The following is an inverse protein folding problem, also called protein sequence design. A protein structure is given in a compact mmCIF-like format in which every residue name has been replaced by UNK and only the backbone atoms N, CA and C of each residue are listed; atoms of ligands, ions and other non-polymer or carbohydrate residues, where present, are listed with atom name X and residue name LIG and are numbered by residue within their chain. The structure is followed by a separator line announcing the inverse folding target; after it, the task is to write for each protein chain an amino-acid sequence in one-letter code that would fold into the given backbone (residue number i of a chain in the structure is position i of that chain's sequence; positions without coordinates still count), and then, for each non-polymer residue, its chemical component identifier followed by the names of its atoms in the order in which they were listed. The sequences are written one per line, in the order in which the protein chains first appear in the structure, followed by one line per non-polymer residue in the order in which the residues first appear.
data_IF_377100046353
#
_entry.id   IF_377100046353
#
_cell.length_a   1.000
_cell.length_b   1.000
_cell.length_c   1.000
_cell.angle_alpha   90.00
_cell.angle_beta   90.00
_cell.angle_gamma   90.00
#
_symmetry.space_group_name_H-M   'P 1'
#
loop_
_entity.id
_entity.type
_entity.pdbx_description
1 polymer ?
#
# COMPACT_ATOMS: atom_id res chain seq x y z
N UNK A 1 -22.89 15.37 5.80
CA UNK A 1 -21.67 15.28 7.49
C UNK A 1 -20.69 14.49 7.08
N UNK A 2 -19.55 14.39 6.86
CA UNK A 2 -19.03 14.22 6.39
C UNK A 2 -17.72 13.50 8.32
N UNK A 3 -17.90 12.39 8.67
CA UNK A 3 -17.60 11.77 9.58
C UNK A 3 -15.48 11.63 9.87
N UNK A 4 -15.15 12.84 10.28
CA UNK A 4 -13.70 12.51 10.59
C UNK A 4 -13.24 11.51 11.62
N UNK A 5 -12.99 10.52 11.36
CA UNK A 5 -12.81 9.47 12.52
C UNK A 5 -12.39 8.30 12.27
N UNK A 6 -11.82 7.52 12.86
CA UNK A 6 -11.03 6.15 12.80
C UNK A 6 -11.37 5.26 13.39
N UNK A 7 -11.96 4.18 12.71
CA UNK A 7 -12.18 2.85 13.24
C UNK A 7 -11.29 2.34 13.55
N UNK A 8 -11.10 2.04 15.08
CA UNK A 8 -10.05 0.87 15.62
C UNK A 8 -10.50 -0.40 15.84
N UNK A 9 -9.61 -1.77 15.43
CA UNK A 9 -10.28 -2.47 16.38
C UNK A 9 -8.96 -3.49 17.44
N UNK A 10 -9.54 -2.93 18.19
CA UNK A 10 -9.34 -3.05 19.79
C UNK A 10 -9.00 -4.64 20.28
N UNK A 11 -8.26 -5.43 20.52
CA UNK A 11 -8.20 -6.71 20.55
C UNK A 11 -7.37 -7.54 22.00
N UNK A 12 -8.30 -7.77 22.59
CA UNK A 12 -7.31 -8.01 24.11
C UNK A 12 -7.00 -9.26 24.34
N UNK A 13 -6.07 -9.79 25.35
CA UNK A 13 -5.94 -10.96 24.94
C UNK A 13 -6.02 -11.33 26.94
N UNK A 14 -6.60 -12.35 27.11
CA UNK A 14 -6.97 -13.05 28.33
C UNK A 14 -6.41 -14.39 28.96
N UNK A 15 -5.90 -14.34 29.82
CA UNK A 15 -5.16 -15.60 30.27
C UNK A 15 -6.39 -16.99 30.16
N UNK A 16 -6.35 -18.09 29.78
CA UNK A 16 -6.49 -19.35 29.87
C UNK A 16 -5.50 -19.91 30.61
N UNK A 17 -5.58 -20.23 31.66
CA UNK A 17 -4.34 -20.75 32.69
C UNK A 17 -4.13 -22.54 31.84
N UNK A 18 -5.83 -23.03 30.99
CA UNK A 18 -5.15 -24.63 30.57
C UNK A 18 -5.72 -24.39 29.28
N UNK A 19 -5.32 -25.03 28.21
CA UNK A 19 -6.02 -25.53 27.31
C UNK A 19 -4.74 -26.39 26.08
N UNK A 20 -4.83 -27.47 25.71
CA UNK A 20 -3.78 -28.22 24.92
C UNK A 20 -3.92 -28.11 23.40
N UNK A 21 -5.36 -27.68 22.88
CA UNK A 21 -5.78 -27.95 21.70
C UNK A 21 -6.20 -26.02 20.76
N UNK A 22 -5.41 -26.13 19.81
CA UNK A 22 -5.30 -25.45 18.90
C UNK A 22 -6.62 -24.37 18.42
N UNK A 23 -7.87 -25.16 18.89
CA UNK A 23 -9.07 -24.35 18.17
C UNK A 23 -9.44 -23.35 19.14
N UNK A 24 -9.40 -23.46 20.48
CA UNK A 24 -9.44 -22.71 21.47
C UNK A 24 -8.66 -21.17 21.12
N UNK A 25 -7.37 -21.35 20.50
CA UNK A 25 -6.56 -19.72 20.05
C UNK A 25 -7.74 -18.30 19.59
N UNK A 26 -9.04 -19.03 19.28
CA UNK A 26 -9.61 -17.62 18.91
C UNK A 26 -10.72 -17.24 19.39
N UNK A 27 -11.00 -18.15 20.79
CA UNK A 27 -12.37 -17.63 21.36
C UNK A 27 -11.88 -16.78 22.80
N UNK A 28 -10.94 -16.12 22.99
CA UNK A 28 -10.27 -15.46 24.02
C UNK A 28 -10.03 -13.99 23.72
N UNK A 29 -10.35 -13.56 22.22
CA UNK A 29 -10.28 -12.09 22.12
C UNK A 29 -11.87 -11.47 22.31
N UNK A 30 -11.65 -10.33 22.90
CA UNK A 30 -12.64 -9.60 23.49
C UNK A 30 -12.07 -8.71 22.55
N UNK A 31 -12.94 -8.25 21.12
CA UNK A 31 -12.82 -7.34 20.14
C UNK A 31 -14.06 -6.18 20.30
N UNK A 32 -13.20 -5.06 20.20
CA UNK A 32 -13.63 -3.80 20.63
C UNK A 32 -13.52 -3.10 19.00
N UNK A 33 -15.23 -2.76 18.66
CA UNK A 33 -14.57 -1.53 17.75
C UNK A 33 -15.02 -0.50 18.41
N UNK A 34 -13.56 0.88 17.91
CA UNK A 34 -13.77 2.21 18.63
C UNK A 34 -13.54 3.33 17.38
N UNK A 35 -14.55 3.89 17.63
CA UNK A 35 -14.63 4.98 16.95
C UNK A 35 -14.30 6.44 17.30
N UNK A 36 -12.73 6.53 16.97
CA UNK A 36 -11.96 8.12 17.13
C UNK A 36 -12.43 9.62 16.58
N UNK A 37 -12.54 10.64 17.36
CA UNK A 37 -12.96 11.81 16.72
C UNK A 37 -11.48 12.42 16.14
N UNK A 38 -11.13 12.62 15.52
CA UNK A 38 -9.73 13.20 15.20
C UNK A 38 -10.14 14.72 15.21
N UNK A 39 -11.12 15.42 15.72
CA UNK A 39 -10.91 17.10 15.75
C UNK A 39 -10.69 17.26 17.07
N UNK A 40 -10.09 16.35 18.02
CA UNK A 40 -9.87 16.59 19.36
C UNK A 40 -8.26 16.49 19.60
N UNK A 41 -7.91 17.76 19.90
CA UNK A 41 -6.09 18.16 20.14
C UNK A 41 -5.32 17.24 20.94
N UNK A 42 -5.67 16.16 21.98
CA UNK A 42 -5.14 15.29 23.05
C UNK A 42 -5.63 13.67 22.83
N UNK A 43 -5.27 13.10 21.16
CA UNK A 43 -5.92 12.65 20.57
C UNK A 43 -5.25 11.02 21.20
N UNK A 44 -4.13 11.60 21.91
CA UNK A 44 -3.06 10.04 22.56
C UNK A 44 -3.81 9.92 24.22
N UNK A 45 -3.66 11.13 24.48
CA UNK A 45 -4.06 11.49 26.03
C UNK A 45 -5.52 10.86 25.56
N UNK A 46 -6.48 10.76 25.32
CA UNK A 46 -7.57 10.47 24.76
C UNK A 46 -8.06 9.09 24.57
N UNK A 47 -7.16 8.44 23.31
CA UNK A 47 -6.59 7.29 23.50
C UNK A 47 -6.60 6.65 24.85
N UNK A 48 -5.64 7.08 25.93
CA UNK A 48 -5.14 6.51 26.99
C UNK A 48 -6.29 6.54 27.77
N UNK A 49 -6.99 7.70 28.02
CA UNK A 49 -7.87 7.71 28.81
C UNK A 49 -9.46 6.79 28.78
N UNK A 50 -9.40 6.76 27.63
CA UNK A 50 -10.76 5.91 27.08
C UNK A 50 -10.08 4.61 27.02
N UNK A 51 -9.11 3.92 26.84
CA UNK A 51 -9.06 2.50 27.09
C UNK A 51 -8.82 2.24 28.47
N UNK A 52 -8.77 3.07 29.27
CA UNK A 52 -8.31 3.08 30.99
C UNK A 52 -10.22 2.85 31.39
N UNK A 53 -11.06 4.24 31.17
CA UNK A 53 -12.35 4.00 31.60
C UNK A 53 -13.11 3.62 30.38
N UNK A 54 -13.06 3.03 29.71
CA UNK A 54 -14.17 2.38 29.04
C UNK A 54 -13.75 1.05 28.55
N UNK A 55 -12.84 0.71 28.30
CA UNK A 55 -12.32 -0.70 28.15
C UNK A 55 -11.76 -1.25 29.86
N UNK A 56 -10.64 -0.82 30.24
CA UNK A 56 -10.57 -0.96 31.66
C UNK A 56 -11.30 -1.56 33.14
N UNK A 57 -11.75 -0.48 33.37
CA UNK A 57 -12.57 -0.37 34.06
C UNK A 57 -14.30 -0.55 34.25
N UNK A 58 -14.60 -1.02 33.24
CA UNK A 58 -16.15 -1.91 32.87
C UNK A 58 -15.95 -3.31 32.73
N UNK A 59 -14.61 -3.48 32.64
CA UNK A 59 -13.99 -5.58 32.44
C UNK A 59 -12.86 -5.73 34.01
N UNK A 60 -12.25 -5.05 34.77
CA UNK A 60 -11.67 -4.64 36.22
C UNK A 60 -11.56 -5.98 36.21
N UNK A 61 -12.58 -7.12 36.47
CA UNK A 61 -12.31 -8.66 36.52
C UNK A 61 -11.89 -9.31 35.67
N UNK A 62 -11.64 -9.16 34.93
CA UNK A 62 -10.54 -10.08 33.25
C UNK A 62 -8.97 -9.65 33.64
N UNK A 63 -8.57 -10.77 33.56
CA UNK A 63 -6.86 -10.74 33.74
C UNK A 63 -6.25 -10.76 32.21
N UNK A 64 -5.99 -9.23 31.97
CA UNK A 64 -5.68 -9.40 30.48
C UNK A 64 -4.07 -9.16 30.49
N UNK A 65 -3.09 -10.01 29.74
CA UNK A 65 -1.89 -9.68 29.78
C UNK A 65 -1.30 -8.97 28.96
N UNK A 66 -1.84 -9.22 27.92
CA UNK A 66 -1.84 -8.24 26.32
C UNK A 66 -2.70 -7.58 25.77
N UNK A 67 -2.61 -6.18 25.49
CA UNK A 67 -3.68 -5.60 24.55
C UNK A 67 -2.93 -5.29 23.11
N UNK A 68 -4.08 -5.91 21.96
CA UNK A 68 -3.55 -5.22 20.23
C UNK A 68 -4.04 -4.58 19.78
N UNK A 69 -3.58 -3.60 19.43
CA UNK A 69 -4.42 -2.63 18.65
C UNK A 69 -4.27 -2.72 17.29
N UNK A 70 -5.56 -3.09 16.01
CA UNK A 70 -5.60 -3.07 14.73
C UNK A 70 -6.46 -1.62 14.26
N UNK A 71 -5.65 -0.97 13.55
CA UNK A 71 -5.68 0.31 13.01
C UNK A 71 -6.70 -0.63 11.70
N UNK A 72 -7.67 -0.51 11.37
CA UNK A 72 -8.22 -0.89 10.40
C UNK A 72 -8.73 1.01 9.71
N UNK A 73 -7.81 0.96 8.87
CA UNK A 73 -8.14 2.60 8.57
C UNK A 73 -9.02 2.24 7.08
N UNK A 74 -9.82 1.28 6.78
CA UNK A 74 -10.86 1.25 5.64
C UNK A 74 -11.52 2.52 5.32
N UNK A 75 -11.88 3.30 5.89
CA UNK A 75 -12.11 4.75 5.20
C UNK A 75 -11.71 6.51 5.99
N UNK A 76 -10.74 6.43 6.16
CA UNK A 76 -10.05 7.54 6.80
C UNK A 76 -8.92 8.53 6.15
N UNK A 77 -9.07 9.78 5.46
CA UNK A 77 -8.03 10.77 4.93
C UNK A 77 -7.85 11.41 6.40
N UNK A 78 -6.14 11.38 6.36
CA UNK A 78 -5.45 12.03 6.90
C UNK A 78 -5.01 11.20 8.56
N UNK A 79 -4.00 10.58 8.75
CA UNK A 79 -3.69 10.23 10.02
C UNK A 79 -2.19 10.77 10.18
N UNK A 80 -1.68 11.21 9.14
CA UNK A 80 -0.26 11.99 8.68
C UNK A 80 0.16 13.22 9.47
N UNK A 81 -0.22 13.63 10.06
CA UNK A 81 0.10 14.87 11.28
C UNK A 81 0.61 14.42 12.87
N UNK A 82 0.34 13.25 13.25
CA UNK A 82 0.90 12.74 14.23
C UNK A 82 2.06 11.30 13.84
N UNK A 83 3.55 11.17 14.17
CA UNK A 83 4.17 10.24 13.39
C UNK A 83 3.41 8.72 14.36
N UNK A 84 2.44 8.45 14.37
CA UNK A 84 2.37 7.16 15.58
C UNK A 84 1.97 5.98 14.88
N UNK A 85 0.93 6.09 13.68
CA UNK A 85 0.30 5.03 13.07
C UNK A 85 0.12 4.81 11.70
N UNK A 86 0.12 3.73 11.08
CA UNK A 86 -0.14 3.28 9.57
C UNK A 86 -1.07 2.37 9.04
N UNK A 87 -1.84 2.45 8.00
CA UNK A 87 -2.94 0.74 8.15
C UNK A 87 -2.57 -0.31 8.04
N UNK A 88 -2.63 -1.13 8.98
CA UNK A 88 -2.23 -2.51 9.26
C UNK A 88 -0.96 -2.36 10.62
N UNK A 89 -0.59 -1.41 11.01
CA UNK A 89 0.04 -1.12 12.41
C UNK A 89 -0.42 -2.02 13.20
N UNK A 90 0.59 -2.73 14.20
CA UNK A 90 -0.12 -3.44 15.22
C UNK A 90 0.73 -2.55 16.52
N UNK A 91 -0.14 -2.08 17.62
CA UNK A 91 0.54 -2.01 18.65
C UNK A 91 -0.08 -3.09 19.52
N UNK A 92 1.38 -3.28 20.37
CA UNK A 92 1.82 -4.38 21.25
C UNK A 92 1.67 -3.64 22.52
N UNK A 93 0.94 -3.78 23.34
CA UNK A 93 1.17 -3.40 24.60
C UNK A 93 1.43 -4.22 26.06
N UNK A 94 1.90 -4.54 26.19
CA UNK A 94 2.57 -5.58 27.62
C UNK A 94 1.85 -5.07 28.79
N UNK A 95 0.66 -5.50 29.56
CA UNK A 95 0.49 -4.78 30.76
C UNK A 95 0.67 -5.48 31.90
N UNK A 96 1.93 -5.17 32.63
CA UNK A 96 2.61 -5.85 34.07
C UNK A 96 1.79 -5.31 34.88
N UNK A 97 0.97 -6.20 35.74
CA UNK A 97 0.23 -5.98 36.76
C UNK A 97 0.91 -6.36 38.26
N UNK A 98 1.94 -6.07 38.17
CA UNK A 98 2.48 -6.15 39.67
C UNK A 98 2.64 -4.50 39.96
N UNK A 99 1.42 -4.27 40.83
CA UNK A 99 1.62 -3.85 42.28
C UNK A 99 1.15 -1.95 42.30
N UNK A 100 0.63 -1.29 42.79
CA UNK A 100 0.21 -0.32 42.34
C UNK A 100 1.55 0.85 43.02
N UNK A 101 2.21 1.58 42.78
CA UNK A 101 3.29 2.36 43.27
C UNK A 101 3.33 3.79 42.38
N UNK A 102 3.38 4.61 43.25
CA UNK A 102 3.50 6.10 43.03
C UNK A 102 5.21 6.43 42.36
N UNK A 103 5.06 6.79 41.16
CA UNK A 103 5.81 7.59 40.12
C UNK A 103 7.74 6.43 39.50
N UNK A 104 7.76 6.95 38.64
CA UNK A 104 7.65 7.57 37.20
C UNK A 104 7.03 6.33 36.34
N UNK A 105 6.62 7.03 35.27
CA UNK A 105 5.97 6.52 34.02
C UNK A 105 7.28 5.62 33.40
N UNK A 106 7.78 4.01 33.42
CA UNK A 106 9.11 3.25 32.77
C UNK A 106 8.88 3.55 31.42
N UNK A 107 9.96 4.32 30.64
CA UNK A 107 9.76 4.92 29.19
C UNK A 107 9.29 3.61 28.51
N UNK A 108 8.35 3.77 27.73
CA UNK A 108 7.49 2.92 27.04
C UNK A 108 8.50 3.26 25.77
N UNK A 109 9.45 1.79 25.25
CA UNK A 109 10.04 2.27 23.80
C UNK A 109 8.65 2.02 22.94
N UNK A 110 8.62 2.54 22.11
CA UNK A 110 7.92 3.21 20.75
C UNK A 110 8.58 2.74 20.45
N UNK A 111 8.58 1.68 19.75
CA UNK A 111 9.63 0.90 18.29
C UNK A 111 9.19 1.92 17.03
N UNK A 112 9.55 3.16 16.80
CA UNK A 112 9.09 3.98 15.83
C UNK A 112 9.46 2.65 14.58
N UNK A 113 8.85 2.52 13.78
CA UNK A 113 8.72 1.57 12.53
C UNK A 113 9.73 2.50 11.55
N UNK A 114 10.70 1.81 11.15
CA UNK A 114 11.32 2.18 9.97
C UNK A 114 10.39 3.04 9.00
N UNK A 115 11.00 4.44 7.94
CA UNK A 115 9.97 4.43 7.14
C UNK A 115 10.05 3.50 6.03
N UNK A 116 8.87 3.59 5.00
CA UNK A 116 8.69 2.66 4.06
C UNK A 116 9.88 3.30 2.99
N UNK A 117 10.94 2.57 2.30
CA UNK A 117 11.70 2.45 1.61
C UNK A 117 11.87 2.16 0.34
N UNK A 118 10.50 1.52 0.02
CA UNK A 118 9.92 1.66 -1.48
C UNK A 118 9.03 1.36 -1.41
N UNK A 119 8.31 1.77 -2.68
CA UNK A 119 6.58 1.96 -2.86
C UNK A 119 6.06 1.38 -4.01
N UNK A 120 5.03 0.50 -4.05
CA UNK A 120 4.41 -0.62 -5.22
C UNK A 120 2.94 0.01 -5.33
N UNK A 121 2.85 1.35 -7.02
CA UNK A 121 1.44 1.54 -6.17
C UNK A 121 1.03 1.43 -7.76
N UNK A 122 -0.48 0.29 -7.86
CA UNK A 122 -1.10 0.53 -8.83
C UNK A 122 -2.55 -0.03 -9.19
N UNK A 123 -2.76 -0.29 -10.25
CA UNK A 123 -4.05 -0.70 -10.36
C UNK A 123 -4.56 -2.21 -9.87
N UNK A 124 -5.57 -2.54 -10.05
CA UNK A 124 -5.84 -4.47 -10.15
C UNK A 124 -4.74 -5.26 -10.70
N UNK A 125 -3.84 -4.46 -12.05
CA UNK A 125 -2.90 -5.42 -12.18
C UNK A 125 -2.07 -5.82 -11.34
N UNK A 126 -1.70 -5.03 -10.38
CA UNK A 126 -0.35 -5.62 -9.15
C UNK A 126 -0.91 -6.23 -8.18
N UNK A 127 -2.19 -6.34 -7.86
CA UNK A 127 -3.16 -6.93 -6.77
C UNK A 127 -2.43 -8.07 -6.40
N UNK A 128 -1.69 -8.98 -6.71
CA UNK A 128 -1.24 -10.06 -6.22
C UNK A 128 0.18 -9.96 -6.47
N UNK A 129 0.71 -8.77 -6.70
CA UNK A 129 2.30 -8.80 -6.44
C UNK A 129 2.78 -8.44 -4.92
N UNK A 130 3.56 -9.47 -5.06
CA UNK A 130 4.25 -9.03 -3.05
C UNK A 130 5.62 -7.98 -3.87
N UNK A 131 5.71 -6.99 -3.30
CA UNK A 131 6.44 -5.82 -3.42
C UNK A 131 8.20 -6.05 -2.90
N UNK A 132 8.04 -7.44 -1.42
CA UNK A 132 9.29 -7.54 -0.84
C UNK A 132 9.99 -8.55 -1.87
N UNK A 133 9.14 -9.12 -2.81
CA UNK A 133 9.99 -9.80 -3.70
C UNK A 133 10.72 -9.08 -4.68
N UNK A 134 10.37 -7.78 -5.28
CA UNK A 134 11.14 -7.01 -5.79
C UNK A 134 12.44 -6.32 -4.91
N UNK A 135 11.88 -5.76 -4.24
CA UNK A 135 12.86 -4.64 -3.05
C UNK A 135 13.32 -5.94 -1.76
N UNK A 136 14.52 -6.57 -1.91
CA UNK A 136 14.47 -7.24 -1.17
C UNK A 136 15.34 -6.59 -0.05
N UNK A 137 15.04 -6.98 1.42
CA UNK A 137 15.28 -6.31 2.76
C UNK A 137 14.89 -4.93 2.65
N UNK A 138 14.16 -5.05 1.84
CA UNK A 138 13.47 -3.33 2.21
C UNK A 138 12.30 -3.15 2.87
N UNK A 139 11.91 -2.44 3.32
CA UNK A 139 10.73 -1.98 3.99
C UNK A 139 9.28 -1.48 3.25
N UNK A 140 8.35 -2.22 2.47
CA UNK A 140 7.47 -1.93 1.69
C UNK A 140 6.38 -1.33 1.84
N UNK A 141 5.75 -0.36 1.07
CA UNK A 141 3.92 0.04 0.76
C UNK A 141 4.18 -1.02 -0.05
N UNK A 142 2.79 -0.78 0.08
CA UNK A 142 1.87 -1.52 -1.42
C UNK A 142 0.28 -0.87 -1.36
N UNK A 143 0.08 -0.22 -2.48
CA UNK A 143 -1.20 0.21 -2.74
C UNK A 143 -1.91 -0.61 -4.66
N UNK A 144 -2.82 -1.33 -4.42
CA UNK A 144 -3.84 -1.42 -5.60
C UNK A 144 -5.13 -0.55 -5.74
N UNK A 145 -5.23 -0.04 -6.72
CA UNK A 145 -6.70 0.79 -6.93
C UNK A 145 -7.24 -0.10 -7.58
N UNK A 146 -7.97 -0.91 -7.51
CA UNK A 146 -9.29 -1.84 -8.38
C UNK A 146 -9.96 -0.51 -9.25
N UNK A 147 -9.60 -1.11 -10.43
CA UNK A 147 -10.22 -0.28 -11.48
C UNK A 147 -9.70 0.97 -12.01
N UNK A 148 -8.80 1.43 -11.22
CA UNK A 148 -8.57 2.81 -10.95
C UNK A 148 -7.51 2.86 -12.41
N UNK A 149 -7.73 4.50 -12.88
CA UNK A 149 -7.09 5.40 -13.55
C UNK A 149 -5.70 5.71 -12.77
N UNK A 150 -5.22 6.52 -13.51
CA UNK A 150 -4.13 7.65 -13.73
C UNK A 150 -4.29 8.37 -12.63
N UNK A 151 -5.70 9.24 -13.10
CA UNK A 151 -6.02 10.33 -12.06
C UNK A 151 -6.63 9.87 -10.64
N UNK A 152 -6.72 8.75 -10.38
CA UNK A 152 -6.86 7.87 -9.03
C UNK A 152 -5.69 7.77 -8.42
N UNK A 153 -4.94 7.49 -8.97
CA UNK A 153 -3.02 7.21 -8.44
C UNK A 153 -2.82 8.81 -8.10
N UNK A 154 -2.88 9.56 -9.19
CA UNK A 154 -2.81 11.07 -8.78
C UNK A 154 -3.41 11.77 -7.70
N UNK A 155 -4.75 11.39 -7.46
CA UNK A 155 -5.56 11.64 -6.18
C UNK A 155 -5.27 10.98 -4.94
N UNK A 156 -4.45 10.00 -4.95
CA UNK A 156 -3.60 8.93 -4.38
C UNK A 156 -2.34 9.61 -3.67
N UNK A 157 -1.75 9.71 -4.49
CA UNK A 157 -0.47 10.23 -4.18
C UNK A 157 -0.07 11.67 -3.74
N UNK A 158 -1.02 12.73 -4.15
CA UNK A 158 -1.36 14.10 -3.46
C UNK A 158 -2.12 14.11 -2.28
N UNK A 159 -2.99 13.19 -1.88
CA UNK A 159 -3.54 13.39 -0.79
C UNK A 159 -2.57 12.45 0.18
N UNK A 160 -1.15 11.77 -0.21
CA UNK A 160 -0.63 11.51 1.03
C UNK A 160 1.15 12.40 0.74
N UNK A 161 1.08 13.65 0.24
CA UNK A 161 1.99 14.48 0.16
C UNK A 161 2.99 14.22 1.38
N UNK A 162 4.39 14.11 0.65
CA UNK A 162 5.26 14.07 2.10
C UNK A 162 5.04 12.39 2.36
N UNK A 163 4.37 11.72 2.45
CA UNK A 163 4.08 10.30 2.75
C UNK A 163 5.40 9.22 2.79
N UNK A 164 5.83 9.33 0.80
CA UNK A 164 7.05 8.73 0.20
C UNK A 164 7.85 9.44 0.61
N UNK A 165 8.09 10.45 1.03
CA UNK A 165 9.74 11.50 1.23
C UNK A 165 10.46 10.26 1.62
N UNK A 166 11.01 9.02 2.48
CA UNK A 166 12.09 8.91 2.63
C UNK A 166 11.92 6.99 1.74
N UNK A 167 11.14 7.03 0.68
CA UNK A 167 11.48 5.98 -0.03
C UNK A 167 11.52 6.41 -0.87
N UNK A 168 13.04 5.18 -1.33
CA UNK A 168 14.52 5.36 -2.20
C UNK A 168 14.03 4.89 -3.67
N UNK A 169 12.43 3.89 -3.77
CA UNK A 169 11.69 3.33 -4.50
C UNK A 169 10.57 3.59 -4.79
N UNK A 170 9.97 4.22 -6.31
CA UNK A 170 8.69 4.73 -6.03
C UNK A 170 8.34 4.03 -7.88
N UNK A 171 7.62 3.02 -7.37
CA UNK A 171 6.94 1.73 -8.79
C UNK A 171 5.72 1.92 -8.96
N UNK A 172 5.83 2.69 -10.03
CA UNK A 172 4.21 2.87 -10.53
C UNK A 172 3.63 2.05 -11.15
N UNK A 173 2.50 1.21 -11.54
CA UNK A 173 2.05 0.64 -12.93
C UNK A 173 0.17 0.97 -13.01
N UNK A 174 -0.16 1.58 -13.98
CA UNK A 174 -1.36 2.44 -14.42
C UNK A 174 -1.10 2.68 -15.89
N UNK A 175 -2.57 3.22 -16.11
CA UNK A 175 -2.77 3.59 -17.24
C UNK A 175 -3.61 2.60 -18.44
N UNK A 176 -3.46 1.09 -17.95
CA UNK A 176 -3.98 0.32 -18.56
C UNK A 176 -5.43 0.83 -19.08
N UNK A 177 -6.34 0.71 -17.71
CA UNK A 177 -7.83 0.92 -17.55
C UNK A 177 -8.04 1.95 -18.57
N UNK A 178 -6.83 3.41 -18.85
CA UNK A 178 -7.50 4.57 -19.68
C UNK A 178 -7.32 4.20 -20.95
N UNK A 179 -6.52 3.44 -21.53
CA UNK A 179 -5.99 3.04 -22.62
C UNK A 179 -7.63 2.23 -22.87
N UNK A 180 -8.32 1.74 -22.03
CA UNK A 180 -9.55 0.80 -22.29
C UNK A 180 -10.31 1.72 -21.93
N UNK A 181 -10.75 3.18 -22.24
CA UNK A 181 -11.49 4.33 -22.10
C UNK A 181 -11.91 4.50 -23.15
N UNK A 182 -12.82 5.31 -23.48
CA UNK A 182 -13.28 6.14 -24.43
C UNK A 182 -12.66 7.32 -24.34
N UNK A 183 -11.89 7.45 -23.91
CA UNK A 183 -10.61 8.91 -23.79
C UNK A 183 -9.36 8.88 -24.95
N UNK A 184 -9.28 10.12 -25.34
CA UNK A 184 -8.19 10.16 -26.19
C UNK A 184 -6.83 9.79 -25.62
N UNK A 185 -6.05 8.75 -26.89
CA UNK A 185 -4.53 8.58 -25.71
C UNK A 185 -4.09 9.72 -25.41
N UNK A 186 -3.95 10.65 -26.03
CA UNK A 186 -3.54 12.23 -25.51
C UNK A 186 -3.91 12.58 -24.33
N UNK A 187 -4.40 12.36 -24.05
CA UNK A 187 -5.25 13.05 -22.53
C UNK A 187 -4.60 12.18 -21.73
N UNK A 188 -4.38 10.47 -22.28
CA UNK A 188 -4.09 9.78 -21.01
C UNK A 188 -2.31 10.15 -20.41
N UNK A 189 -1.70 10.11 -21.69
CA UNK A 189 -0.98 10.44 -21.90
C UNK A 189 -0.25 11.86 -21.13
N UNK A 190 -1.11 13.13 -21.49
CA UNK A 190 -1.08 14.22 -21.15
C UNK A 190 -1.38 13.51 -19.09
N UNK A 191 -2.25 13.22 -18.59
CA UNK A 191 -2.24 12.63 -16.77
C UNK A 191 -1.29 11.67 -16.38
N UNK A 192 -0.77 10.78 -17.29
CA UNK A 192 0.39 10.52 -16.95
C UNK A 192 1.53 11.47 -16.76
N UNK A 193 1.93 12.48 -17.29
CA UNK A 193 3.33 13.29 -17.39
C UNK A 193 2.61 13.93 -16.15
N UNK A 194 1.45 14.61 -16.00
CA UNK A 194 1.12 15.01 -14.89
C UNK A 194 1.76 14.09 -13.30
N UNK A 195 1.66 12.92 -13.38
CA UNK A 195 1.73 11.94 -12.04
C UNK A 195 3.36 12.04 -12.39
N UNK A 196 4.22 11.88 -13.29
CA UNK A 196 5.28 11.44 -13.16
C UNK A 196 6.44 12.90 -12.98
N UNK A 197 6.04 14.46 -13.26
CA UNK A 197 6.29 15.79 -13.03
C UNK A 197 5.90 15.54 -11.39
N UNK A 198 4.53 15.61 -11.23
CA UNK A 198 4.14 15.78 -9.63
C UNK A 198 5.41 14.59 -8.88
N UNK A 199 5.68 13.14 -9.26
CA UNK A 199 6.32 12.39 -8.31
C UNK A 199 7.85 12.94 -7.92
N UNK A 200 8.06 13.23 -9.29
CA UNK A 200 9.71 13.88 -9.76
C UNK A 200 10.14 15.14 -8.68
N UNK A 201 8.98 16.13 -9.12
CA UNK A 201 8.92 17.37 -7.89
C UNK A 201 8.72 16.79 -6.44
N UNK A 202 8.14 16.42 -6.43
CA UNK A 202 7.74 16.14 -4.70
C UNK A 202 8.87 15.11 -4.06
N UNK A 203 9.13 14.02 -4.75
CA UNK A 203 10.30 12.90 -4.29
C UNK A 203 11.65 13.04 -5.06
N UNK A 204 11.82 13.73 -5.05
CA UNK A 204 13.44 14.35 -5.95
C UNK A 204 14.13 13.50 -5.80
N UNK A 205 14.45 12.40 -4.47
CA UNK A 205 15.83 12.11 -4.19
C UNK A 205 15.26 10.20 -4.51
N UNK A 206 14.01 10.20 -4.59
CA UNK A 206 13.25 8.86 -4.90
C UNK A 206 13.91 8.58 -6.74
N UNK A 207 14.17 7.10 -6.66
CA UNK A 207 14.37 6.31 -8.04
C UNK A 207 12.48 6.04 -8.65
N UNK A 208 12.22 6.59 -9.68
CA UNK A 208 11.15 6.66 -10.48
C UNK A 208 11.21 5.62 -11.09
N UNK A 209 10.23 4.62 -10.74
CA UNK A 209 10.28 3.31 -11.78
C UNK A 209 8.65 3.07 -12.46
N UNK A 210 8.71 3.56 -13.68
CA UNK A 210 7.38 2.71 -14.76
C UNK A 210 7.50 1.53 -15.58
N UNK A 211 6.46 1.29 -14.98
CA UNK A 211 6.31 -0.23 -16.21
C UNK A 211 5.40 0.01 -17.23
N UNK A 212 5.70 -0.68 -18.44
CA UNK A 212 5.23 -0.87 -19.15
C UNK A 212 3.83 -1.19 -18.98
N UNK A 213 2.55 -1.23 -20.12
CA UNK A 213 1.81 -1.30 -20.29
C UNK A 213 2.36 -2.87 -20.61
N UNK A 214 1.51 -4.36 -20.31
CA UNK A 214 1.39 -5.58 -20.90
C UNK A 214 0.43 -5.64 -21.86
N UNK A 215 0.41 -6.25 -22.73
CA UNK A 215 -0.91 -6.60 -24.03
C UNK A 215 -1.90 -7.28 -23.11
N UNK A 216 -3.12 -7.30 -23.77
CA UNK A 216 -4.49 -7.64 -23.22
C UNK A 216 -4.87 -8.79 -23.97
N UNK A 217 -5.66 -9.92 -23.87
CA UNK A 217 -6.37 -10.59 -24.52
C UNK A 217 -8.42 -10.41 -24.31
N UNK A 218 -8.26 -9.01 -23.41
CA UNK A 218 -9.73 -8.88 -23.37
C UNK A 218 -9.98 -7.78 -23.01
N UNK A 219 -10.61 -6.30 -23.34
CA UNK A 219 -11.04 -5.47 -23.23
C UNK A 219 -12.83 -5.05 -22.48
N UNK A 220 -12.95 -3.70 -22.06
CA UNK A 220 -14.06 -3.65 -21.24
C UNK A 220 -14.97 -2.50 -22.46
N UNK A 221 -14.06 -1.58 -22.62
CA UNK A 221 -15.04 -0.73 -23.88
C UNK A 221 -14.94 -0.04 -24.41
N UNK A 222 -13.49 -0.39 -25.39
CA UNK A 222 -12.88 -0.72 -26.68
C UNK A 222 -12.86 -1.91 -26.96
N UNK A 223 -12.48 -1.86 -28.25
CA UNK A 223 -12.14 -2.83 -29.36
C UNK A 223 -10.55 -3.27 -29.12
N UNK A 224 -10.13 -4.80 -29.07
CA UNK A 224 -8.58 -4.86 -28.32
C UNK A 224 -7.58 -4.63 -29.41
N UNK A 225 -8.11 -4.20 -30.81
CA UNK A 225 -7.20 -3.55 -31.96
C UNK A 225 -7.10 -2.08 -31.54
N UNK A 226 -7.91 -1.03 -31.29
CA UNK A 226 -7.86 0.29 -30.66
C UNK A 226 -6.96 -0.09 -29.67
N UNK A 227 -6.96 -0.58 -28.36
CA UNK A 227 -6.87 -0.87 -27.20
C UNK A 227 -4.53 -1.24 -27.11
N UNK A 228 -4.62 -2.52 -28.03
CA UNK A 228 -3.25 -2.31 -28.60
C UNK A 228 -2.80 -1.31 -29.42
N UNK A 229 -3.33 -0.59 -30.16
CA UNK A 229 -2.89 0.44 -30.99
C UNK A 229 -2.47 1.50 -29.85
N UNK A 230 -3.31 1.98 -29.24
CA UNK A 230 -3.22 3.07 -27.45
C UNK A 230 -2.27 2.49 -26.54
N UNK A 231 -1.70 1.41 -26.39
CA UNK A 231 -1.15 0.55 -25.25
C UNK A 231 0.76 0.61 -25.83
N UNK A 232 0.39 0.74 -27.30
CA UNK A 232 1.72 0.24 -27.86
C UNK A 232 2.42 2.35 -27.64
N UNK A 233 1.40 3.00 -28.57
CA UNK A 233 1.58 4.50 -28.38
C UNK A 233 2.06 5.19 -27.03
N UNK A 234 1.46 4.41 -25.80
CA UNK A 234 1.95 4.90 -24.37
C UNK A 234 2.89 4.32 -23.90
N UNK A 235 3.01 3.08 -24.26
CA UNK A 235 4.86 2.77 -24.32
C UNK A 235 6.02 3.22 -24.88
N UNK A 236 5.36 3.59 -26.12
CA UNK A 236 6.81 4.50 -26.96
C UNK A 236 6.84 5.73 -26.26
N UNK A 237 5.91 6.46 -25.61
CA UNK A 237 5.91 8.05 -25.05
C UNK A 237 6.56 7.48 -24.01
N UNK A 238 6.22 6.06 -22.96
CA UNK A 238 7.15 6.18 -21.64
C UNK A 238 8.64 5.81 -21.90
N UNK A 239 9.03 5.60 -23.30
CA UNK A 239 10.23 4.79 -23.52
C UNK A 239 11.27 6.09 -24.21
N UNK A 240 10.49 6.50 -25.01
CA UNK A 240 11.12 7.61 -25.86
C UNK A 240 10.88 9.74 -25.12
N UNK A 241 9.65 10.09 -24.69
CA UNK A 241 9.47 11.47 -24.50
C UNK A 241 10.05 11.32 -22.81
N UNK A 242 9.10 10.40 -21.53
CA UNK A 242 8.91 10.80 -20.31
C UNK A 242 10.49 10.45 -20.18
N UNK A 243 11.28 9.50 -20.41
CA UNK A 243 12.75 9.47 -20.35
C UNK A 243 13.60 10.38 -20.20
N UNK A 244 12.97 11.34 -21.42
CA UNK A 244 13.64 12.44 -21.47
C UNK A 244 13.73 13.89 -20.61
N UNK A 245 12.01 13.66 -20.06
CA UNK A 245 11.66 15.04 -19.34
C UNK A 245 11.99 14.56 -18.01
N UNK A 246 11.92 13.26 -17.59
CA UNK A 246 11.87 12.80 -16.16
C UNK A 246 13.11 11.97 -15.89
N UNK A 247 13.98 12.13 -14.97
CA UNK A 247 15.01 10.97 -14.43
C UNK A 247 14.12 9.79 -13.70
N UNK A 248 13.79 8.92 -14.77
CA UNK A 248 13.08 7.99 -14.24
C UNK A 248 13.59 6.98 -15.27
N UNK A 249 12.79 5.43 -14.57
CA UNK A 249 13.21 3.61 -15.43
C UNK A 249 12.52 3.60 -15.67
N UNK A 250 12.32 3.16 -16.91
CA UNK A 250 11.01 2.32 -17.62
C UNK A 250 11.21 0.62 -17.83
N UNK A 251 10.55 0.38 -16.86
CA UNK A 251 10.72 -1.38 -17.12
C UNK A 251 9.61 -1.87 -18.14
N UNK A 252 10.23 -2.55 -19.29
CA UNK A 252 9.61 -3.52 -20.39
C UNK A 252 9.45 -4.76 -20.01
N UNK A 253 7.83 -5.17 -20.03
CA UNK A 253 7.27 -6.54 -19.86
C UNK A 253 8.17 -7.41 -21.02
N UNK A 254 9.15 -7.76 -21.84
CA UNK A 254 9.05 -8.47 -23.38
C UNK A 254 8.28 -10.00 -23.33
N UNK A 255 8.41 -10.58 -22.18
CA UNK A 255 7.94 -11.99 -22.23
C UNK A 255 6.44 -11.81 -22.13
N UNK A 256 5.77 -11.03 -22.30
CA UNK A 256 4.38 -10.64 -22.68
C UNK A 256 4.33 -10.41 -23.51
N UNK A 257 4.79 -10.15 -24.57
CA UNK A 257 4.10 -9.82 -26.51
C UNK A 257 4.67 -10.66 -26.67
N UNK A 258 4.98 -12.21 -26.45
CA UNK A 258 4.40 -13.31 -26.98
C UNK A 258 2.65 -14.16 -26.90
N UNK A 259 2.55 -13.42 -27.97
CA UNK A 259 1.08 -13.57 -27.98
C UNK A 259 0.33 -14.96 -27.95
N UNK A 260 1.46 -16.17 -28.03
CA UNK A 260 1.38 -17.64 -28.10
C UNK A 260 1.21 -18.09 -26.57
N UNK A 261 1.74 -17.13 -25.88
CA UNK A 261 2.29 -17.32 -24.49
C UNK A 261 1.28 -16.67 -23.44
N UNK A 262 0.30 -15.69 -23.90
CA UNK A 262 -0.25 -14.50 -23.31
C UNK A 262 -1.14 -14.97 -22.54
N UNK A 263 -1.93 -15.89 -23.10
CA UNK A 263 -2.90 -16.50 -22.35
C UNK A 263 -2.91 -17.00 -20.88
N UNK A 264 -1.67 -17.95 -20.92
CA UNK A 264 -1.50 -18.63 -19.97
C UNK A 264 -0.58 -17.50 -19.03
N UNK A 265 -0.24 -16.35 -19.26
CA UNK A 265 0.19 -15.33 -18.43
C UNK A 265 -1.00 -14.75 -17.68
N UNK A 266 -2.36 -14.29 -18.36
CA UNK A 266 -3.24 -13.99 -17.71
C UNK A 266 -4.71 -14.99 -17.35
N UNK A 267 -5.31 -13.82 -16.46
CA UNK A 267 -6.42 -15.06 -15.30
C UNK A 267 -7.73 -15.00 -16.70
N UNK A 268 -7.76 -13.32 -16.79
CA UNK A 268 -9.23 -12.87 -17.19
C UNK A 268 -9.15 -12.50 -18.60
N UNK A 269 -7.93 -12.39 -19.31
CA UNK A 269 -7.36 -11.70 -20.44
C UNK A 269 -6.84 -10.12 -20.54
N UNK A 270 -6.78 -10.15 -18.95
CA UNK A 270 -6.36 -8.91 -18.37
C UNK A 270 -5.61 -8.55 -17.29
N UNK A 271 -5.79 -9.12 -16.34
CA UNK A 271 -4.72 -9.47 -14.59
C UNK A 271 -3.71 -10.90 -15.04
N UNK A 272 -2.88 -10.69 -14.70
CA UNK A 272 -1.68 -11.43 -14.18
C UNK A 272 -2.12 -12.96 -13.71
N UNK A 273 -1.81 -13.85 -14.10
CA UNK A 273 -1.98 -15.13 -13.29
C UNK A 273 -0.92 -15.21 -11.75
N UNK A 274 -1.31 -15.23 -10.83
CA UNK A 274 -0.49 -15.49 -9.69
C UNK A 274 1.20 -16.60 -9.81
N UNK A 275 0.65 -17.22 -10.79
CA UNK A 275 1.84 -18.34 -10.91
C UNK A 275 2.27 -18.25 -12.08
N UNK A 276 2.13 -17.96 -13.24
CA UNK A 276 3.12 -17.62 -14.15
C UNK A 276 3.16 -15.84 -14.45
N UNK A 277 2.51 -15.36 -14.55
CA UNK A 277 2.10 -13.62 -14.79
C UNK A 277 3.47 -13.63 -14.51
N UNK A 278 2.83 -13.11 -12.97
CA UNK A 278 3.59 -12.53 -11.43
C UNK A 278 4.86 -12.71 -11.36
N UNK A 279 5.52 -13.87 -11.20
CA UNK A 279 7.03 -14.21 -11.30
C UNK A 279 8.04 -13.62 -12.59
N UNK A 280 7.38 -13.67 -13.57
CA UNK A 280 7.47 -13.29 -15.01
C UNK A 280 7.60 -11.44 -14.34
N UNK A 281 6.87 -11.10 -14.06
CA UNK A 281 6.91 -9.44 -13.68
C UNK A 281 7.67 -9.40 -12.79
N UNK A 282 7.47 -9.99 -11.82
CA UNK A 282 8.42 -9.62 -10.63
C UNK A 282 10.07 -9.90 -11.62
N UNK A 283 10.26 -10.53 -11.85
CA UNK A 283 11.98 -11.20 -12.18
C UNK A 283 12.40 -9.89 -13.56
N UNK A 284 11.33 -9.24 -14.36
CA UNK A 284 11.75 -8.16 -15.10
C UNK A 284 11.59 -7.06 -14.29
N UNK A 285 11.63 -6.45 -13.01
CA UNK A 285 11.74 -5.48 -12.65
C UNK A 285 13.15 -5.51 -11.66
N UNK A 286 13.21 -6.98 -11.26
CA UNK A 286 14.24 -7.24 -10.30
C UNK A 286 15.68 -7.27 -11.28
N UNK A 287 15.51 -7.76 -12.75
CA UNK A 287 16.96 -7.69 -13.63
C UNK A 287 17.08 -5.83 -14.14
N UNK A 288 15.94 -5.42 -13.92
CA UNK A 288 16.28 -3.60 -14.27
C UNK A 288 16.79 -3.52 -13.51
N UNK A 289 16.77 -3.82 -12.26
CA UNK A 289 17.00 -3.13 -10.88
C UNK A 289 18.44 -3.10 -10.67
N UNK A 290 18.63 -4.68 -11.24
CA UNK A 290 20.11 -5.47 -11.12
C UNK A 290 21.38 -4.79 -12.28
N UNK A 291 20.48 -4.55 -13.43
CA UNK A 291 21.66 -4.36 -14.19
C UNK A 291 22.21 -2.95 -14.26
N UNK A 292 21.13 -2.01 -13.75
CA UNK A 292 21.56 -0.59 -13.67
C UNK A 292 22.44 -0.24 -12.11
N UNK A 293 22.36 -1.22 -10.95
CA UNK A 293 23.12 -1.28 -9.96
C UNK A 293 24.63 -1.62 -10.09
N UNK A 294 25.03 -1.74 -11.52
CA UNK A 294 26.74 -1.83 -11.68
C UNK A 294 27.13 -0.20 -12.51
N UNK A 295 26.10 0.89 -12.14
CA UNK A 295 26.71 2.43 -12.51
C UNK A 295 26.93 2.98 -11.46
N UNK A 296 26.74 2.33 -9.97
CA UNK A 296 27.67 3.01 -8.19
C UNK A 296 28.73 2.43 -8.19
#
# INVERSE_FOLDING_TARGET
MVYNGIRLKIQLISESKNLSTKILRDSHYTNFWYYLDLNKFDLVEQIKFDLNEKIFLPNANFNYKSMRILIDNYEVPSFESTNIFRDNDIIFLVLDQNEPQKEPVVERQVQITKPFEAALIGTSMVKHIDPSKIFEDKKCFFKSISGGRISDIIEFVKKREGFFSQCKYICITCGSNDCDSYNEIKQTIDRYLELAQYLHKTYPESLLIFNQLIPRTKTKYVDLDLFEKRRVCFNDFLNTTLRILIPCEIVEHKSFEDKSQLETLLIDGVHMTPIKGVPIYIDDIKNYLRSNKSLE
#
